data_IF_220462591324
#
_entry.id   IF_220462591324
#
_cell.length_a   1.000
_cell.length_b   1.000
_cell.length_c   1.000
_cell.angle_alpha   90.00
_cell.angle_beta   90.00
_cell.angle_gamma   90.00
#
_symmetry.space_group_name_H-M   'P 1'
#
loop_
_entity.id
_entity.type
_entity.pdbx_description
1 polymer ?
#
# COMPACT_ATOMS: atom_id res chain seq x y z
N UNK A 1 -1.28 -5.68 -25.18
CA UNK A 1 -0.82 -4.00 -24.86
C UNK A 1 -0.63 -4.07 -22.69
N UNK A 2 0.32 -4.23 -22.35
CA UNK A 2 -0.18 -3.52 -21.26
C UNK A 2 -0.75 -2.23 -20.49
N UNK A 3 -1.55 -2.62 -19.85
CA UNK A 3 -2.17 -1.29 -18.80
C UNK A 3 -0.83 -1.21 -17.62
N UNK A 4 -0.61 0.48 -18.25
CA UNK A 4 0.16 0.95 -17.30
C UNK A 4 -0.69 1.21 -16.19
N UNK A 5 -0.04 1.19 -14.58
CA UNK A 5 -1.17 1.69 -13.42
C UNK A 5 0.02 2.25 -12.45
N UNK A 6 -1.02 2.96 -11.62
CA UNK A 6 -0.64 4.04 -10.53
C UNK A 6 -0.60 3.20 -9.46
N UNK A 7 0.67 3.69 -8.45
CA UNK A 7 0.58 2.84 -6.74
C UNK A 7 0.44 4.00 -5.77
N UNK A 8 0.33 3.87 -4.70
CA UNK A 8 0.68 5.17 -3.65
C UNK A 8 0.94 4.54 -2.30
N UNK A 9 2.24 5.34 -1.83
CA UNK A 9 3.07 4.71 -1.01
C UNK A 9 2.27 5.86 0.54
N UNK A 10 2.39 5.49 1.34
CA UNK A 10 1.30 6.03 2.00
C UNK A 10 2.44 5.56 3.80
N UNK A 11 3.58 6.80 4.14
CA UNK A 11 4.52 6.30 5.06
C UNK A 11 4.96 7.94 5.54
N UNK A 12 5.54 8.17 6.55
CA UNK A 12 6.74 9.26 6.67
C UNK A 12 8.07 8.81 6.03
N UNK A 13 8.57 10.19 5.68
CA UNK A 13 9.88 10.59 5.24
C UNK A 13 10.93 9.73 5.88
N UNK A 14 12.02 8.86 5.17
CA UNK A 14 12.64 7.86 5.55
C UNK A 14 12.70 7.14 4.32
N UNK A 15 14.32 6.24 5.15
CA UNK A 15 14.48 4.86 4.65
C UNK A 15 13.86 3.99 3.93
N UNK A 16 12.66 3.77 4.60
CA UNK A 16 11.70 2.84 4.12
C UNK A 16 11.16 3.69 3.06
N UNK A 17 10.57 4.73 3.20
CA UNK A 17 9.97 5.25 2.09
C UNK A 17 10.45 4.99 0.59
N UNK A 18 11.67 5.56 0.85
CA UNK A 18 12.85 5.71 -0.35
C UNK A 18 12.84 4.83 -1.55
N UNK A 19 13.27 3.74 -0.25
CA UNK A 19 13.30 1.98 -0.81
C UNK A 19 11.96 1.27 -1.45
N UNK A 20 10.94 1.89 -1.15
CA UNK A 20 9.30 1.38 -1.52
C UNK A 20 9.20 2.00 -2.61
N UNK A 21 9.74 3.61 -2.89
CA UNK A 21 9.32 4.27 -4.02
C UNK A 21 10.34 3.35 -5.24
N UNK A 22 11.40 3.16 -5.10
CA UNK A 22 12.76 2.95 -5.94
C UNK A 22 12.04 1.49 -6.01
N UNK A 23 11.61 1.07 -5.23
CA UNK A 23 11.34 -0.88 -5.31
C UNK A 23 10.32 -0.72 -6.59
N UNK A 24 8.93 0.30 -6.45
CA UNK A 24 7.65 0.45 -7.61
C UNK A 24 8.13 0.94 -8.20
N UNK A 25 9.05 1.71 -8.66
CA UNK A 25 9.10 3.03 -9.94
C UNK A 25 10.08 1.33 -10.83
N UNK A 26 10.68 0.25 -10.03
CA UNK A 26 11.36 -0.70 -10.82
C UNK A 26 10.15 -1.45 -11.73
N UNK A 27 9.15 -1.70 -11.07
CA UNK A 27 8.38 -2.58 -12.02
C UNK A 27 7.94 -1.83 -13.54
N UNK A 28 7.85 -2.58 -14.08
CA UNK A 28 7.20 -1.54 -15.62
C UNK A 28 5.81 -1.73 -15.87
N UNK A 29 5.27 -2.45 -14.60
CA UNK A 29 3.92 -2.50 -14.87
C UNK A 29 3.16 -0.64 -14.19
N UNK A 30 4.36 -0.52 -13.37
CA UNK A 30 3.59 0.94 -12.58
C UNK A 30 4.32 2.05 -13.64
N UNK A 31 3.64 3.13 -13.70
CA UNK A 31 3.84 4.18 -14.55
C UNK A 31 4.29 5.20 -13.51
N UNK A 32 3.40 5.40 -12.41
CA UNK A 32 3.45 6.57 -11.46
C UNK A 32 3.58 6.39 -10.13
N UNK A 33 4.08 6.46 -9.06
CA UNK A 33 4.24 6.49 -7.67
C UNK A 33 4.06 7.80 -7.08
N UNK A 34 3.02 7.93 -6.13
CA UNK A 34 2.53 8.78 -5.38
C UNK A 34 3.06 8.39 -4.05
N UNK A 35 3.26 9.76 -3.20
CA UNK A 35 4.04 9.70 -1.74
C UNK A 35 2.86 10.76 -0.75
N UNK A 36 2.19 10.14 0.06
CA UNK A 36 1.44 10.56 1.24
C UNK A 36 1.61 10.11 2.43
N UNK A 37 1.67 11.14 3.82
CA UNK A 37 2.43 11.17 4.96
C UNK A 37 0.94 10.62 5.86
N UNK A 38 -0.25 10.84 5.33
CA UNK A 38 -1.38 10.73 6.32
C UNK A 38 -2.07 9.97 5.97
N UNK A 39 -3.24 9.51 6.74
CA UNK A 39 -4.50 9.18 6.04
C UNK A 39 -5.39 9.69 5.53
N UNK A 40 -6.10 11.03 5.69
CA UNK A 40 -6.73 11.76 4.98
C UNK A 40 -6.11 12.41 3.66
N UNK A 41 -4.48 12.18 3.40
CA UNK A 41 -4.01 12.44 2.14
C UNK A 41 -4.05 11.26 1.12
N UNK A 42 -4.08 10.07 1.75
CA UNK A 42 -4.32 8.85 1.38
C UNK A 42 -5.68 8.65 0.62
N UNK A 43 -6.69 9.08 1.17
CA UNK A 43 -8.19 8.72 0.51
C UNK A 43 -8.46 9.93 -0.08
N UNK A 44 -7.91 10.87 -0.24
CA UNK A 44 -7.51 11.63 -1.24
C UNK A 44 -7.13 11.27 -2.37
N UNK A 45 -6.36 11.03 -2.24
CA UNK A 45 -5.23 10.15 -3.57
C UNK A 45 -6.44 9.23 -4.23
N UNK A 46 -6.61 8.20 -3.32
CA UNK A 46 -7.59 7.10 -3.68
C UNK A 46 -8.68 8.02 -4.45
N UNK A 47 -9.78 8.44 -4.13
CA UNK A 47 -10.60 8.83 -4.24
C UNK A 47 -10.05 9.88 -5.83
N UNK A 48 -8.98 10.62 -5.77
CA UNK A 48 -8.92 11.00 -7.17
C UNK A 48 -8.39 10.16 -8.17
N UNK A 49 -7.55 9.54 -7.88
CA UNK A 49 -6.40 8.80 -8.96
C UNK A 49 -6.93 7.12 -8.89
N UNK A 50 -7.74 6.76 -8.28
CA UNK A 50 -7.98 5.25 -8.10
C UNK A 50 -6.30 4.53 -8.19
N UNK A 51 -5.62 4.11 -7.66
CA UNK A 51 -4.36 3.80 -7.99
C UNK A 51 -4.55 2.06 -7.37
N UNK A 52 -3.70 1.28 -8.29
CA UNK A 52 -4.20 0.00 -8.25
C UNK A 52 -3.83 -0.61 -6.99
N UNK A 53 -2.34 0.17 -6.22
CA UNK A 53 -2.15 -0.63 -4.92
C UNK A 53 -1.85 0.63 -4.58
N UNK A 54 -2.20 0.26 -2.68
CA UNK A 54 -1.82 1.29 -1.55
C UNK A 54 -0.69 0.07 -0.86
N UNK A 55 0.22 1.06 -0.60
CA UNK A 55 0.99 0.44 0.16
C UNK A 55 1.36 1.62 1.52
N UNK A 56 1.33 0.48 2.47
CA UNK A 56 1.04 1.73 3.83
C UNK A 56 1.54 1.14 4.83
N UNK A 57 2.53 2.07 5.88
CA UNK A 57 3.38 1.61 6.59
C UNK A 57 2.41 2.70 7.88
N UNK A 58 3.02 0.96 8.60
CA UNK A 58 2.40 1.31 10.44
C UNK A 58 2.74 2.86 10.80
N UNK A 59 3.41 2.79 10.91
CA UNK A 59 4.35 4.02 10.88
C UNK A 59 3.66 5.48 10.81
N UNK A 60 2.35 5.34 11.25
CA UNK A 60 2.42 6.65 10.55
C UNK A 60 1.49 7.61 11.92
N UNK A 61 2.21 9.19 11.97
CA UNK A 61 2.20 10.64 12.83
C UNK A 61 0.54 10.11 13.70
N UNK A 62 -0.42 9.26 12.77
CA UNK A 62 -1.48 9.11 12.94
C UNK A 62 -2.34 7.77 13.41
N UNK A 63 -3.07 6.97 13.88
CA UNK A 63 -3.54 5.96 13.81
C UNK A 63 -4.59 5.63 12.77
N UNK A 64 -4.18 6.80 11.66
CA UNK A 64 -5.09 6.27 10.99
C UNK A 64 -5.18 5.15 9.26
N UNK A 65 -3.82 4.36 9.82
CA UNK A 65 -3.35 3.31 8.82
C UNK A 65 -4.89 2.30 8.61
N UNK A 66 -5.39 1.64 9.90
CA UNK A 66 -6.45 0.88 9.96
C UNK A 66 -7.88 1.29 8.93
N UNK A 67 -8.19 2.93 8.96
CA UNK A 67 -8.70 3.30 8.60
C UNK A 67 -8.82 3.64 7.11
N UNK A 68 -7.77 3.83 6.77
CA UNK A 68 -7.48 3.28 4.99
C UNK A 68 -7.77 1.94 4.43
N UNK A 69 -7.73 1.04 4.78
CA UNK A 69 -8.14 0.15 4.35
C UNK A 69 -9.69 0.01 4.51
N UNK A 70 -10.56 0.30 5.87
CA UNK A 70 -11.43 -0.47 6.08
C UNK A 70 -11.98 0.78 4.60
N UNK A 71 -11.89 2.18 4.82
CA UNK A 71 -12.83 2.85 4.06
C UNK A 71 -12.58 2.63 2.33
N UNK A 72 -11.73 2.09 1.65
CA UNK A 72 -11.51 1.52 1.14
C UNK A 72 -12.17 0.54 0.16
N UNK A 73 -12.62 -0.80 1.49
CA UNK A 73 -13.90 -1.22 0.86
C UNK A 73 -14.99 -1.17 1.37
N UNK A 74 -15.05 -0.10 2.39
CA UNK A 74 -16.57 0.50 2.37
C UNK A 74 -16.77 1.54 1.23
N UNK A 75 -15.97 2.16 0.65
CA UNK A 75 -16.39 3.02 -0.22
C UNK A 75 -16.13 2.35 -1.57
N UNK A 76 -16.23 1.03 -1.98
CA UNK A 76 -16.15 0.54 -3.05
C UNK A 76 -14.74 0.16 -4.16
N UNK A 77 -13.53 1.47 -3.34
CA UNK A 77 -12.89 1.35 -4.39
C UNK A 77 -12.32 0.06 -5.02
N UNK A 78 -11.84 -0.36 -6.29
CA UNK A 78 -10.64 -1.00 -5.99
C UNK A 78 -9.41 -1.14 -6.09
N UNK A 79 -8.63 -0.49 -5.43
CA UNK A 79 -7.68 -0.52 -5.05
C UNK A 79 -7.03 -1.34 -3.86
N UNK A 80 -5.82 -2.07 -4.08
CA UNK A 80 -5.44 -3.54 -3.38
C UNK A 80 -4.58 -2.41 -2.40
N UNK A 81 -4.95 -3.04 -1.00
CA UNK A 81 -4.22 -2.41 0.03
C UNK A 81 -3.64 -3.42 0.85
N UNK A 82 -1.66 -3.44 0.74
CA UNK A 82 -1.12 -4.06 1.17
C UNK A 82 -0.09 -3.31 2.62
N UNK A 83 -0.49 -3.74 3.67
CA UNK A 83 -0.04 -2.82 4.93
C UNK A 83 1.37 -3.31 5.40
N UNK A 84 1.84 -2.75 5.62
CA UNK A 84 3.35 -3.13 6.23
C UNK A 84 3.49 -3.20 7.71
N UNK A 85 3.78 -4.44 8.51
CA UNK A 85 3.59 -3.93 10.01
C UNK A 85 5.00 -4.27 10.99
N UNK A 86 5.09 -3.53 12.08
CA UNK A 86 6.45 -4.31 12.60
C UNK A 86 6.42 -5.43 13.28
N UNK A 87 5.23 -5.88 13.96
CA UNK A 87 4.99 -6.90 14.37
C UNK A 87 3.66 -7.74 14.02
N UNK A 88 3.58 -9.33 14.67
CA UNK A 88 2.82 -10.14 14.21
C UNK A 88 1.30 -9.83 15.04
N UNK A 89 1.42 -9.14 16.12
CA UNK A 89 -0.08 -8.14 16.72
C UNK A 89 -0.56 -7.07 15.92
N UNK A 90 0.06 -6.25 15.51
CA UNK A 90 -0.05 -5.02 14.49
C UNK A 90 -1.12 -6.11 13.23
N UNK A 91 -0.19 -6.64 12.87
CA UNK A 91 -0.72 -7.58 11.40
C UNK A 91 -1.63 -8.04 11.92
N UNK A 92 -2.47 -8.84 13.34
CA UNK A 92 -3.98 -9.49 13.17
C UNK A 92 -4.34 -8.53 13.42
N UNK A 93 -4.53 -7.03 13.60
CA UNK A 93 -4.95 -6.18 13.68
C UNK A 93 -5.61 -5.45 12.34
N UNK A 94 -4.35 -5.72 11.15
CA UNK A 94 -4.58 -5.11 10.50
C UNK A 94 -5.37 -5.63 9.38
N UNK A 95 -5.01 -7.07 9.65
CA UNK A 95 -6.41 -8.34 9.05
C UNK A 95 -7.57 -8.45 9.06
N UNK A 96 -7.77 -7.77 10.35
CA UNK A 96 -9.22 -7.85 11.25
C UNK A 96 -9.93 -6.25 10.64
N UNK A 97 -8.92 -5.49 10.67
CA UNK A 97 -9.25 -4.08 9.63
C UNK A 97 -9.80 -4.62 8.04
N UNK A 98 -9.73 -5.33 7.18
CA UNK A 98 -9.71 -5.80 6.24
C UNK A 98 -8.70 -5.42 5.00
N UNK A 99 -7.51 -5.31 5.39
CA UNK A 99 -6.29 -5.44 4.57
C UNK A 99 -6.39 -6.43 3.37
N UNK A 100 -6.27 -5.90 2.42
CA UNK A 100 -6.19 -7.42 1.46
C UNK A 100 -4.95 -8.02 1.54
N UNK A 101 -3.57 -7.54 2.02
CA UNK A 101 -2.56 -8.28 2.30
C UNK A 101 -1.94 -7.63 3.43
N UNK A 102 -1.36 -8.46 4.25
CA UNK A 102 -0.41 -7.55 5.88
C UNK A 102 0.63 -8.54 5.47
N UNK A 103 1.94 -7.85 5.89
CA UNK A 103 3.34 -8.25 5.80
C UNK A 103 4.03 -7.55 6.71
N UNK A 104 4.92 -8.41 7.96
CA UNK A 104 5.78 -7.78 8.70
C UNK A 104 7.02 -7.36 7.79
N UNK A 105 7.63 -6.21 8.31
CA UNK A 105 8.58 -5.28 7.85
C UNK A 105 9.97 -6.34 7.99
N UNK A 106 11.01 -6.85 6.71
CA UNK A 106 12.22 -7.27 6.85
C UNK A 106 11.64 -8.62 6.12
N UNK A 107 10.68 -9.07 5.25
CA UNK A 107 10.71 -9.78 4.02
C UNK A 107 11.68 -10.01 3.11
N UNK A 108 12.40 -10.71 2.89
CA UNK A 108 13.27 -10.34 1.09
C UNK A 108 12.35 -9.58 0.17
N UNK A 109 12.96 -8.79 -0.91
CA UNK A 109 12.24 -8.09 -2.11
C UNK A 109 12.13 -9.09 -3.00
N UNK A 110 12.56 -10.07 -3.03
CA UNK A 110 11.87 -10.59 -3.96
C UNK A 110 10.38 -11.59 -3.32
N UNK A 111 10.43 -11.69 -2.18
CA UNK A 111 8.75 -12.28 -1.88
C UNK A 111 7.79 -11.05 -2.06
N UNK A 112 8.58 -9.63 -1.32
CA UNK A 112 7.49 -8.26 -2.25
C UNK A 112 6.94 -8.29 -3.46
N UNK A 113 8.01 -8.68 -4.73
CA UNK A 113 7.84 -8.91 -5.69
C UNK A 113 7.05 -9.34 -5.89
N UNK A 114 6.76 -10.54 -5.55
CA UNK A 114 5.60 -12.05 -5.53
C UNK A 114 4.57 -11.39 -5.45
N UNK A 115 4.20 -10.59 -4.07
CA UNK A 115 3.10 -10.88 -3.67
C UNK A 115 2.23 -9.79 -4.22
N UNK A 116 3.46 -8.65 -4.52
CA UNK A 116 2.49 -7.25 -5.19
C UNK A 116 2.33 -7.91 -7.00
N UNK A 117 3.16 -8.23 -7.49
CA UNK A 117 2.51 -9.20 -8.78
C UNK A 117 1.29 -9.83 -8.66
N UNK A 118 0.78 -10.58 -7.57
CA UNK A 118 -0.25 -11.67 -7.49
C UNK A 118 -1.15 -10.10 -7.15
N UNK A 119 -1.12 -9.49 -6.39
CA UNK A 119 -2.22 -8.06 -5.61
C UNK A 119 -2.05 -7.51 -7.50
N UNK A 120 -1.55 -7.18 -8.47
CA UNK A 120 -2.07 -6.13 -9.61
C UNK A 120 -2.72 -7.01 -10.46
N UNK A 121 -2.31 -8.18 -10.19
CA UNK A 121 -2.77 -9.57 -11.28
C UNK A 121 -4.38 -9.90 -11.04
N UNK A 122 -4.71 -10.17 -9.57
CA UNK A 122 -5.83 -10.60 -9.15
C UNK A 122 -6.77 -9.73 -9.49
N UNK A 123 -7.42 -9.37 -10.70
CA UNK A 123 -9.28 -8.61 -11.03
C UNK A 123 -10.29 -9.40 -11.33
#
# INVERSE_FOLDING_TARGET
>A
MKVKTSALIVAQPGPLRDSLWAFLMSLPQIEIVRLVEDAPSALRVVTEYNPALVLVDTNLADNGVLNISRQIKVEGFQSRCLILTDNIQQQQEAIAAGADTVLVKGIPAAKLFEIIEELLSST
#
